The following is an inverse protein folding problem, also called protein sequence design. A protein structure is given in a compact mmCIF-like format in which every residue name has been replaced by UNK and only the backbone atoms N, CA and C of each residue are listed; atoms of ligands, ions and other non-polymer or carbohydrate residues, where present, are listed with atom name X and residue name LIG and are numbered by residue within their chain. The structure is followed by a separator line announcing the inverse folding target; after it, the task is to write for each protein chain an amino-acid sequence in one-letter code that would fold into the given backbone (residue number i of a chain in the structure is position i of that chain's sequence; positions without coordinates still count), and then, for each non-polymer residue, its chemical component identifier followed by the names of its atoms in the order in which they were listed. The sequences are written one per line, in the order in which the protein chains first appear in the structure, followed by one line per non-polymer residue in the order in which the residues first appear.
data_IF_199656697302
#
_entry.id   IF_199656697302
#
_cell.length_a   1.000
_cell.length_b   1.000
_cell.length_c   1.000
_cell.angle_alpha   90.00
_cell.angle_beta   90.00
_cell.angle_gamma   90.00
#
_symmetry.space_group_name_H-M   'P 1'
#
loop_
_entity.id
_entity.type
_entity.pdbx_description
1 polymer ?
#
# COMPACT_ATOMS: atom_id res chain seq x y z
N UNK A 1 3.59 5.93 -33.28
CA UNK A 1 1.93 5.97 -32.39
C UNK A 1 2.00 6.37 -31.65
N UNK A 2 0.81 7.53 -31.69
CA UNK A 2 0.57 8.14 -29.84
C UNK A 2 -0.24 7.07 -29.76
N UNK A 3 -0.50 7.09 -27.98
CA UNK A 3 -0.88 6.26 -27.42
C UNK A 3 -2.85 6.36 -27.47
N UNK A 4 -3.42 5.45 -27.71
CA UNK A 4 -4.97 5.35 -27.71
C UNK A 4 -5.90 5.83 -26.59
N UNK A 5 -5.08 5.05 -25.31
CA UNK A 5 -5.82 5.20 -24.27
C UNK A 5 -4.36 5.28 -23.15
N UNK A 6 -4.88 6.23 -21.77
CA UNK A 6 -4.07 5.80 -20.97
C UNK A 6 -5.06 6.09 -19.46
N UNK A 7 -4.54 5.38 -18.63
CA UNK A 7 -5.36 5.82 -16.91
C UNK A 7 -3.85 5.32 -15.86
N UNK A 8 -4.05 6.30 -14.65
CA UNK A 8 -3.53 6.98 -13.71
C UNK A 8 -4.61 6.68 -12.52
N UNK A 9 -3.77 6.47 -11.45
CA UNK A 9 -4.76 6.59 -10.27
C UNK A 9 -4.02 6.45 -8.92
N UNK A 10 -4.11 7.06 -7.47
CA UNK A 10 -3.26 7.01 -6.57
C UNK A 10 -3.14 5.25 -6.37
N UNK A 11 -1.58 5.30 -5.46
CA UNK A 11 -1.43 4.28 -5.01
C UNK A 11 -1.10 4.29 -3.49
N UNK A 12 -1.35 3.29 -2.62
CA UNK A 12 -0.91 3.32 -0.90
C UNK A 12 0.44 2.45 -1.36
N UNK A 13 2.07 3.34 -0.59
CA UNK A 13 2.71 2.85 -0.43
C UNK A 13 3.54 3.26 0.64
N UNK A 14 4.22 2.12 1.29
CA UNK A 14 4.76 1.67 2.79
C UNK A 14 6.64 2.35 2.31
N UNK A 15 7.10 3.06 2.67
CA UNK A 15 8.55 3.70 2.41
C UNK A 15 9.39 2.24 2.92
N UNK A 16 9.47 1.26 3.75
CA UNK A 16 9.54 -0.17 3.92
C UNK A 16 9.45 -0.82 3.66
N UNK A 17 8.31 -1.30 2.21
CA UNK A 17 7.46 -2.25 1.79
C UNK A 17 7.14 -2.90 2.30
N UNK A 18 6.33 -2.82 3.29
CA UNK A 18 5.61 -3.65 4.03
C UNK A 18 4.60 -3.43 4.39
N UNK A 19 3.40 -3.96 4.39
CA UNK A 19 1.99 -4.13 3.76
C UNK A 19 1.92 -3.66 5.47
N UNK A 20 -0.21 -3.67 5.47
CA UNK A 20 -0.92 -3.66 6.22
C UNK A 20 -1.48 -4.91 6.63
N UNK A 21 -0.96 -5.89 7.11
CA UNK A 21 -2.05 -7.06 7.36
C UNK A 21 -2.01 -7.23 8.86
N UNK A 22 -3.14 -8.19 8.89
CA UNK A 22 -3.79 -8.83 10.60
C UNK A 22 -4.86 -7.81 11.41
N UNK A 23 -4.86 -8.44 12.61
CA UNK A 23 -5.90 -7.74 13.01
C UNK A 23 -5.45 -6.65 13.75
N UNK A 24 -6.41 -5.37 13.49
CA UNK A 24 -5.90 -4.01 13.65
C UNK A 24 -6.47 -3.64 15.04
N UNK A 25 -8.00 -3.94 15.26
CA UNK A 25 -8.99 -3.89 16.54
C UNK A 25 -10.07 -4.95 16.41
N UNK A 26 -10.95 -5.27 17.49
CA UNK A 26 -11.79 -6.19 17.43
C UNK A 26 -12.58 -6.28 16.29
N UNK A 27 -13.12 -7.04 15.88
CA UNK A 27 -14.03 -7.55 15.00
C UNK A 27 -13.32 -7.01 13.12
N UNK A 28 -12.03 -6.04 13.68
CA UNK A 28 -11.73 -5.42 12.08
C UNK A 28 -10.02 -5.69 12.24
N UNK A 29 -10.07 -6.76 10.44
CA UNK A 29 -8.63 -6.75 9.81
C UNK A 29 -8.98 -6.32 8.45
N UNK A 30 -7.18 -6.14 8.77
CA UNK A 30 -6.54 -5.12 7.35
C UNK A 30 -6.12 -6.26 6.30
N UNK A 31 -5.81 -5.44 5.42
CA UNK A 31 -5.34 -6.54 4.10
C UNK A 31 -4.88 -5.08 3.84
N UNK A 32 -3.71 -4.58 3.27
CA UNK A 32 -3.51 -2.94 2.27
C UNK A 32 -2.18 -2.79 2.22
N UNK A 33 -1.80 -1.73 1.44
CA UNK A 33 -0.46 -1.25 1.47
C UNK A 33 0.43 -2.34 0.41
N UNK A 34 0.01 -3.03 -0.70
CA UNK A 34 0.50 -4.16 -1.17
C UNK A 34 1.42 -3.22 -2.60
N UNK A 35 1.86 -2.09 -2.27
CA UNK A 35 3.00 -1.70 -2.75
C UNK A 35 3.19 -1.49 -4.15
N UNK A 36 1.71 -1.39 -5.20
CA UNK A 36 1.74 -1.71 -6.36
C UNK A 36 1.67 -3.60 -6.77
N UNK A 37 1.87 -4.29 -6.02
CA UNK A 37 1.12 -5.40 -6.35
C UNK A 37 -0.25 -5.72 -5.50
N UNK A 38 -1.36 -5.58 -5.73
CA UNK A 38 -2.41 -5.46 -5.12
C UNK A 38 -3.33 -6.58 -5.69
N UNK A 39 -3.05 -6.76 -7.19
CA UNK A 39 -3.73 -8.05 -7.88
C UNK A 39 -3.68 -9.71 -7.06
N UNK A 40 -1.96 -9.91 -7.14
CA UNK A 40 -1.52 -11.15 -6.52
C UNK A 40 -1.58 -10.61 -5.15
N UNK A 41 -1.52 -10.10 -4.35
CA UNK A 41 -1.18 -9.61 -2.89
C UNK A 41 -2.87 -9.56 -2.25
N UNK A 42 -3.68 -8.97 -3.17
CA UNK A 42 -4.84 -8.99 -2.63
C UNK A 42 -5.62 -10.28 -2.80
N UNK A 43 -5.58 -11.20 -3.45
CA UNK A 43 -6.48 -12.24 -2.92
C UNK A 43 -5.44 -13.40 -2.67
N UNK A 44 -4.32 -13.38 -2.32
CA UNK A 44 -3.66 -14.45 -1.06
C UNK A 44 -4.33 -13.69 0.39
N UNK A 45 -4.37 -11.86 0.23
CA UNK A 45 -4.50 -11.61 1.63
C UNK A 45 -5.95 -11.84 1.89
N UNK A 46 -6.75 -11.38 0.91
CA UNK A 46 -8.60 -12.24 1.07
C UNK A 46 -8.92 -13.70 1.71
N UNK A 47 -7.83 -14.36 1.51
CA UNK A 47 -7.59 -16.03 1.93
C UNK A 47 -7.25 -15.87 3.09
N UNK A 48 -5.93 -15.36 3.28
CA UNK A 48 -5.60 -15.58 5.03
C UNK A 48 -6.47 -14.75 6.29
N UNK A 49 -6.70 -13.80 5.38
CA UNK A 49 -7.33 -13.10 6.09
C UNK A 49 -9.23 -13.89 7.18
N UNK A 50 -8.92 -14.64 5.65
CA UNK A 50 -10.49 -16.14 5.88
C UNK A 50 -9.97 -16.78 6.95
N UNK A 51 -9.00 -17.22 7.11
CA UNK A 51 -8.00 -17.95 7.28
C UNK A 51 -8.04 -17.68 9.35
N UNK A 52 -7.86 -16.42 9.01
CA UNK A 52 -7.37 -15.51 10.29
C UNK A 52 -8.78 -15.60 11.42
N UNK A 53 -10.20 -15.52 10.24
CA UNK A 53 -11.34 -15.16 11.02
C UNK A 53 -12.03 -16.81 11.58
N UNK A 54 -11.23 -17.68 10.79
CA UNK A 54 -12.30 -19.20 11.27
C UNK A 54 -11.28 -19.67 11.99
N UNK A 55 -10.50 -18.50 12.90
CA UNK A 55 -9.23 -19.49 14.01
C UNK A 55 -8.37 -20.76 12.87
N UNK A 56 -8.43 -20.76 11.73
CA UNK A 56 -7.77 -21.49 10.91
C UNK A 56 -5.87 -20.90 10.74
N UNK A 57 -5.02 -21.85 10.60
CA UNK A 57 -3.59 -22.01 10.10
C UNK A 57 -3.03 -22.21 8.96
N UNK A 58 -2.22 -21.95 8.74
CA UNK A 58 -1.28 -21.97 7.41
C UNK A 58 0.21 -20.94 7.41
N UNK A 59 1.42 -21.74 7.05
CA UNK A 59 2.74 -21.34 6.47
C UNK A 59 2.57 -19.75 6.10
N UNK A 60 1.61 -19.74 5.03
CA UNK A 60 1.47 -17.90 4.39
C UNK A 60 1.09 -17.25 5.04
N UNK A 61 0.07 -17.67 5.91
CA UNK A 61 -0.67 -16.99 7.28
C UNK A 61 0.46 -16.33 8.30
N UNK A 62 1.34 -17.18 8.61
CA UNK A 62 2.48 -17.06 9.86
C UNK A 62 3.40 -16.52 8.45
N UNK A 63 3.95 -16.70 7.91
CA UNK A 63 4.92 -15.98 7.41
C UNK A 63 4.44 -14.42 6.85
N UNK A 64 3.12 -14.39 6.33
CA UNK A 64 2.60 -12.92 6.87
C UNK A 64 2.31 -12.03 7.57
N UNK A 65 1.77 -13.11 8.92
CA UNK A 65 1.99 -12.18 10.03
C UNK A 65 3.56 -11.83 10.92
N UNK A 66 4.27 -12.48 10.34
CA UNK A 66 5.90 -12.40 10.55
C UNK A 66 6.22 -11.35 9.79
N UNK A 67 6.04 -10.74 8.43
CA UNK A 67 6.39 -9.06 8.37
C UNK A 67 5.91 -7.86 9.21
N UNK A 68 6.78 -6.87 8.70
CA UNK A 68 6.61 -5.91 9.96
C UNK A 68 5.62 -4.86 9.90
N UNK A 69 5.63 -3.76 10.14
CA UNK A 69 4.50 -2.82 9.58
C UNK A 69 4.99 -1.65 8.87
N UNK A 70 4.44 -1.13 7.98
CA UNK A 70 4.49 0.28 8.05
C UNK A 70 5.37 1.28 8.39
N UNK A 71 6.35 1.76 8.06
CA UNK A 71 7.33 2.73 8.67
C UNK A 71 6.38 3.99 9.51
N UNK A 72 6.24 4.76 10.27
CA UNK A 72 5.41 5.85 10.19
C UNK A 72 6.19 6.74 9.18
N UNK A 73 5.37 8.18 8.69
CA UNK A 73 5.76 9.15 8.35
C UNK A 73 6.28 9.85 9.34
N UNK A 74 7.23 10.98 8.60
CA UNK A 74 7.66 11.90 9.56
C UNK A 74 6.21 12.87 9.90
N UNK A 75 6.49 13.48 11.12
CA UNK A 75 5.07 14.10 11.86
C UNK A 75 4.85 15.46 10.54
N UNK A 76 3.64 16.35 11.04
CA UNK A 76 3.46 17.51 10.31
C UNK A 76 4.42 18.51 11.24
N UNK A 77 4.34 20.15 10.34
CA UNK A 77 3.90 19.96 9.37
C UNK A 77 5.20 19.66 8.12
N UNK A 78 6.47 19.19 8.69
CA UNK A 78 7.32 18.50 7.65
C UNK A 78 7.34 17.88 6.36
N UNK A 79 6.56 16.59 6.68
CA UNK A 79 5.46 15.74 5.58
C UNK A 79 4.66 16.68 4.94
N UNK A 80 3.70 17.21 5.06
CA UNK A 80 3.03 18.65 4.27
C UNK A 80 4.31 19.19 3.17
N UNK A 81 5.20 19.80 3.84
CA UNK A 81 6.04 20.44 2.86
C UNK A 81 6.55 19.99 2.11
N UNK A 82 7.35 18.85 2.40
CA UNK A 82 7.66 17.67 1.72
C UNK A 82 6.60 17.63 0.55
N UNK A 83 5.72 17.21 0.55
CA UNK A 83 4.32 16.63 -0.02
C UNK A 83 4.06 17.67 -1.39
N UNK A 84 4.24 18.66 -0.92
CA UNK A 84 3.52 20.20 -1.96
C UNK A 84 4.82 20.42 -3.01
N UNK A 85 6.16 20.69 -1.94
CA UNK A 85 7.14 20.73 -3.19
C UNK A 85 7.61 19.71 -3.96
N UNK A 86 7.29 17.81 -3.60
CA UNK A 86 7.65 17.50 -4.81
C UNK A 86 6.27 17.56 -5.81
N UNK A 87 4.98 17.65 -5.56
CA UNK A 87 3.64 17.97 -6.43
C UNK A 87 3.88 18.74 -7.32
N UNK A 88 4.65 20.20 -6.77
CA UNK A 88 5.04 21.58 -7.33
C UNK A 88 5.78 21.15 -8.63
N UNK A 89 6.92 20.38 -8.12
CA UNK A 89 7.70 19.71 -8.67
C UNK A 89 7.51 18.98 -10.10
N UNK A 90 6.69 17.79 -10.21
CA UNK A 90 6.01 16.86 -10.59
C UNK A 90 5.17 17.79 -11.65
N UNK A 91 4.38 18.43 -11.24
CA UNK A 91 3.72 19.75 -12.42
C UNK A 91 4.40 20.42 -13.20
N UNK A 92 5.24 20.92 -12.84
CA UNK A 92 6.61 21.87 -13.54
C UNK A 92 7.29 20.57 -14.43
N UNK A 93 7.92 19.33 -14.35
CA UNK A 93 8.31 18.62 -15.36
C UNK A 93 7.05 17.74 -16.20
N UNK A 94 6.20 17.80 -16.08
CA UNK A 94 4.78 17.04 -16.80
C UNK A 94 4.65 18.23 -18.00
N UNK A 95 4.36 19.45 -17.31
CA UNK A 95 4.50 20.40 -18.54
C UNK A 95 5.51 20.68 -19.66
N UNK A 96 6.04 19.82 -19.30
CA UNK A 96 7.92 19.98 -20.57
C UNK A 96 8.05 18.66 -20.80
N UNK A 97 7.14 17.41 -20.72
CA UNK A 97 6.97 16.34 -21.63
C UNK A 97 6.10 15.84 -22.59
N UNK A 98 5.49 17.24 -22.59
CA UNK A 98 4.15 17.44 -23.39
C UNK A 98 4.49 18.54 -24.64
#
# INVERSE_FOLDING_TARGET
MPFEYTWGGPLSMARNGEPVFGHLVDGIFAAGVHNGTGLSRGTVCGKLVAEMMCSEGSDLLDAMLARGRPNRNVPDPVLGWGVDLYARRLRLRSGREM
#
